data_IF_398386510025
#
_entry.id   IF_398386510025
#
_cell.length_a   1.000
_cell.length_b   1.000
_cell.length_c   1.000
_cell.angle_alpha   90.00
_cell.angle_beta   90.00
_cell.angle_gamma   90.00
#
_symmetry.space_group_name_H-M   'P 1'
#
loop_
_entity.id
_entity.type
_entity.pdbx_description
1 polymer ?
#
# COMPACT_ATOMS: atom_id res chain seq x y z
N UNK A 1 -27.45 -59.92 -25.06
CA UNK A 1 -26.71 -58.55 -24.40
C UNK A 1 -25.15 -58.63 -24.25
N UNK A 2 -24.47 -58.48 -24.94
CA UNK A 2 -22.70 -58.61 -25.09
C UNK A 2 -22.38 -57.25 -24.02
N UNK A 3 -22.21 -57.95 -22.46
CA UNK A 3 -21.24 -56.56 -21.77
C UNK A 3 -20.01 -56.41 -22.61
N UNK A 4 -19.93 -55.15 -23.07
CA UNK A 4 -18.54 -54.54 -23.06
C UNK A 4 -17.53 -54.36 -22.37
N UNK A 5 -17.07 -55.51 -22.48
CA UNK A 5 -15.81 -55.47 -21.10
C UNK A 5 -14.22 -54.85 -21.89
N UNK A 6 -14.42 -53.80 -21.53
CA UNK A 6 -12.98 -53.50 -21.92
C UNK A 6 -11.73 -54.43 -21.54
N UNK A 7 -10.87 -54.26 -22.73
CA UNK A 7 -9.61 -55.24 -22.56
C UNK A 7 -8.94 -54.72 -20.99
N UNK A 8 -8.10 -55.19 -20.39
CA UNK A 8 -7.26 -55.17 -19.20
C UNK A 8 -6.02 -54.07 -19.40
N UNK A 9 -5.60 -54.10 -20.92
CA UNK A 9 -5.09 -52.87 -21.30
C UNK A 9 -5.24 -51.76 -21.42
N UNK A 10 -6.92 -51.41 -21.95
CA UNK A 10 -7.37 -50.52 -22.30
C UNK A 10 -7.62 -49.55 -21.07
N UNK A 11 -8.05 -50.91 -20.15
CA UNK A 11 -8.27 -50.23 -18.92
C UNK A 11 -7.32 -49.47 -18.33
N UNK A 12 -5.85 -49.81 -18.49
CA UNK A 12 -4.40 -49.31 -17.48
C UNK A 12 -3.84 -48.21 -18.84
N UNK A 13 -4.39 -48.22 -19.83
CA UNK A 13 -4.40 -46.99 -20.93
C UNK A 13 -5.28 -45.72 -20.54
N UNK A 14 -6.89 -45.68 -20.10
CA UNK A 14 -7.68 -45.28 -19.33
C UNK A 14 -6.90 -44.23 -18.19
N UNK A 15 -6.50 -44.90 -17.21
CA UNK A 15 -6.33 -44.88 -16.17
C UNK A 15 -4.89 -44.04 -16.28
N UNK A 16 -4.17 -44.36 -17.05
CA UNK A 16 -2.91 -43.97 -17.42
C UNK A 16 -2.74 -42.36 -18.00
N UNK A 17 -3.82 -42.36 -18.74
CA UNK A 17 -4.07 -40.85 -19.48
C UNK A 17 -4.85 -40.34 -18.25
N UNK A 18 -5.31 -40.45 -17.58
CA UNK A 18 -6.37 -39.49 -16.37
C UNK A 18 -5.79 -39.09 -15.48
N UNK A 19 -4.24 -40.04 -15.28
CA UNK A 19 -3.50 -39.53 -13.90
C UNK A 19 -2.96 -38.56 -15.04
N UNK A 20 -2.04 -38.33 -16.35
CA UNK A 20 -1.58 -37.29 -17.39
C UNK A 20 -2.50 -36.43 -17.13
N UNK A 21 -3.64 -36.60 -16.97
CA UNK A 21 -4.40 -35.19 -17.43
C UNK A 21 -4.00 -34.59 -15.84
N UNK A 22 -4.63 -35.27 -14.27
CA UNK A 22 -4.87 -34.69 -13.42
C UNK A 22 -3.72 -33.92 -12.91
N UNK A 23 -2.48 -34.17 -13.77
CA UNK A 23 -0.88 -33.70 -13.82
C UNK A 23 -1.00 -32.23 -15.03
N UNK A 24 -1.60 -32.20 -15.49
CA UNK A 24 -1.93 -30.94 -16.61
C UNK A 24 -2.58 -30.17 -15.63
N UNK A 25 -3.45 -30.40 -15.09
CA UNK A 25 -4.43 -29.55 -14.41
C UNK A 25 -4.23 -29.00 -13.54
N UNK A 26 -3.52 -29.76 -12.40
CA UNK A 26 -2.48 -29.02 -11.54
C UNK A 26 -1.14 -28.53 -11.41
N UNK A 27 -0.37 -28.69 -12.69
CA UNK A 27 0.13 -27.18 -13.49
C UNK A 27 -0.34 -26.25 -13.92
N UNK A 28 -1.60 -26.26 -14.25
CA UNK A 28 -2.35 -25.23 -14.66
C UNK A 28 -2.51 -24.05 -13.52
N UNK A 29 -3.21 -25.25 -12.85
CA UNK A 29 -3.53 -24.42 -11.36
C UNK A 29 -2.50 -23.77 -10.90
N UNK A 30 -1.01 -24.23 -10.50
CA UNK A 30 0.25 -23.76 -9.92
C UNK A 30 0.35 -22.73 -10.67
N UNK A 31 0.42 -22.85 -11.98
CA UNK A 31 1.01 -21.47 -12.59
C UNK A 31 -0.23 -20.30 -12.85
N UNK A 32 -1.61 -20.47 -12.37
CA UNK A 32 -2.35 -19.14 -12.27
C UNK A 32 -2.27 -18.62 -11.06
N UNK A 33 -1.61 -19.72 -10.17
CA UNK A 33 -2.11 -19.28 -9.27
C UNK A 33 -0.46 -18.18 -8.76
N UNK A 34 0.58 -18.90 -9.20
CA UNK A 34 1.43 -17.72 -9.46
C UNK A 34 1.66 -17.03 -10.01
N UNK A 35 0.74 -16.34 -11.04
CA UNK A 35 0.65 -15.22 -12.08
C UNK A 35 -0.57 -14.51 -11.38
N UNK A 36 -1.42 -14.92 -10.64
CA UNK A 36 -1.93 -13.95 -9.43
C UNK A 36 -1.76 -13.50 -8.38
N UNK A 37 -0.77 -14.06 -8.03
CA UNK A 37 0.08 -13.88 -6.65
C UNK A 37 1.05 -12.72 -7.80
N UNK A 38 1.56 -12.83 -8.69
CA UNK A 38 2.08 -11.95 -9.30
C UNK A 38 1.86 -10.27 -9.15
N UNK A 39 0.40 -10.74 -10.13
CA UNK A 39 -0.78 -9.66 -10.27
C UNK A 39 -1.05 -8.91 -9.05
N UNK A 40 -1.57 -9.35 -8.27
CA UNK A 40 -1.44 -8.91 -6.64
C UNK A 40 -0.73 -7.96 -6.26
N UNK A 41 0.77 -8.41 -6.34
CA UNK A 41 1.60 -7.50 -6.00
C UNK A 41 1.64 -6.62 -6.55
N UNK A 42 1.87 -6.80 -8.04
CA UNK A 42 2.29 -5.62 -9.11
C UNK A 42 0.85 -4.37 -8.76
N UNK A 43 -0.29 -4.94 -8.44
CA UNK A 43 -1.38 -3.82 -8.43
C UNK A 43 -1.30 -3.12 -7.00
N UNK A 44 -0.80 -3.86 -5.88
CA UNK A 44 -0.62 -3.13 -4.63
C UNK A 44 0.55 -1.79 -4.76
N UNK A 45 1.85 -2.23 -5.81
CA UNK A 45 2.83 -1.61 -6.07
C UNK A 45 2.48 -0.42 -6.53
N UNK A 46 1.53 -0.94 -7.54
CA UNK A 46 1.18 0.27 -8.43
C UNK A 46 -0.15 1.38 -8.02
N UNK A 47 -1.12 0.52 -6.78
CA UNK A 47 -1.70 1.82 -6.24
C UNK A 47 -0.95 2.85 -5.11
N UNK A 48 -0.36 1.87 -4.46
CA UNK A 48 0.51 2.16 -3.85
C UNK A 48 1.85 3.38 -4.41
N UNK A 49 2.04 3.55 -5.39
CA UNK A 49 2.65 4.68 -6.78
C UNK A 49 1.27 5.76 -6.98
N UNK A 50 0.30 5.46 -6.83
CA UNK A 50 -0.84 6.55 -7.40
C UNK A 50 -1.75 6.80 -6.44
N UNK A 51 -1.36 6.85 -5.00
CA UNK A 51 -1.83 7.34 -3.84
C UNK A 51 -1.34 8.48 -3.76
N UNK A 52 -1.67 9.74 -3.86
CA UNK A 52 -1.68 11.21 -3.94
C UNK A 52 -0.88 11.29 -2.53
N UNK A 53 -0.16 12.54 -2.51
CA UNK A 53 0.90 12.64 -1.34
C UNK A 53 0.36 12.70 -0.04
N UNK A 54 -1.33 13.81 -0.41
CA UNK A 54 -2.11 13.93 0.22
C UNK A 54 -3.07 12.79 1.40
N UNK A 55 -3.72 11.43 0.69
CA UNK A 55 -3.73 10.31 0.90
C UNK A 55 -2.74 9.82 2.24
N UNK A 56 -1.58 9.39 1.74
CA UNK A 56 -0.34 9.20 2.27
C UNK A 56 0.07 9.79 3.54
N UNK A 57 0.09 11.18 3.63
CA UNK A 57 0.21 12.28 4.63
C UNK A 57 -0.91 11.63 5.53
N UNK A 58 -2.50 12.17 4.80
CA UNK A 58 -3.37 11.75 5.64
C UNK A 58 -3.79 10.69 6.68
N UNK A 59 -3.01 9.30 5.91
CA UNK A 59 -2.56 8.08 6.93
C UNK A 59 -1.80 8.01 7.78
N UNK A 60 -0.53 9.01 7.38
CA UNK A 60 0.30 9.44 8.61
C UNK A 60 -0.16 9.82 9.73
N UNK A 61 -1.08 10.80 9.30
CA UNK A 61 -1.68 11.55 10.15
C UNK A 61 -2.17 10.94 11.77
N UNK A 62 -3.18 10.30 10.58
CA UNK A 62 -4.36 9.47 11.35
C UNK A 62 -3.46 8.39 12.72
N UNK A 63 -1.93 8.12 12.42
CA UNK A 63 -1.62 7.29 13.26
C UNK A 63 -0.46 8.17 14.46
N UNK A 64 -1.09 9.75 14.24
CA UNK A 64 -0.25 10.27 14.88
C UNK A 64 -1.26 10.31 16.27
N UNK A 65 -1.25 10.21 17.49
CA UNK A 65 -2.15 10.83 18.74
C UNK A 65 -2.52 12.35 18.90
N UNK A 66 -3.65 12.86 19.07
CA UNK A 66 -4.24 13.80 19.28
C UNK A 66 -3.23 15.25 20.07
N UNK A 67 -2.40 14.28 21.24
CA UNK A 67 -1.52 15.05 21.96
C UNK A 67 -0.41 15.72 21.36
N UNK A 68 -0.11 14.76 20.21
CA UNK A 68 1.46 15.29 19.59
C UNK A 68 0.62 16.51 18.35
N UNK A 69 -0.62 16.36 18.01
CA UNK A 69 -1.35 16.97 16.82
C UNK A 69 -1.69 18.67 17.76
N UNK A 70 -2.01 18.71 18.85
CA UNK A 70 -2.45 19.82 19.55
C UNK A 70 -0.96 20.36 20.04
N UNK A 71 0.57 20.01 19.53
CA UNK A 71 1.73 20.37 20.09
C UNK A 71 2.00 21.18 18.51
N UNK A 72 1.75 20.63 17.76
CA UNK A 72 2.07 21.20 16.65
C UNK A 72 3.08 20.16 15.84
N UNK A 73 2.51 19.56 15.14
CA UNK A 73 3.54 18.81 13.77
C UNK A 73 5.07 19.88 13.15
N UNK A 74 5.68 19.47 13.00
CA UNK A 74 7.24 19.46 12.41
C UNK A 74 7.68 19.28 11.14
N UNK A 75 7.36 20.13 10.07
CA UNK A 75 7.78 19.46 8.70
C UNK A 75 8.83 18.43 8.60
N UNK A 76 9.94 18.74 9.02
CA UNK A 76 11.30 17.82 9.13
C UNK A 76 10.92 16.92 9.86
N UNK A 77 10.35 16.87 11.28
CA UNK A 77 9.64 15.71 11.72
C UNK A 77 8.71 14.40 10.56
N UNK A 78 8.05 15.44 10.09
CA UNK A 78 6.86 14.53 9.05
C UNK A 78 7.44 13.89 7.99
N UNK A 79 8.66 14.64 7.23
CA UNK A 79 9.27 13.97 6.13
C UNK A 79 10.28 13.03 6.75
N UNK A 80 10.79 12.99 7.87
CA UNK A 80 11.67 12.14 8.27
C UNK A 80 10.76 10.84 8.66
N UNK A 81 9.65 10.74 9.28
CA UNK A 81 8.27 10.03 9.43
C UNK A 81 8.03 9.20 7.80
N UNK A 82 8.07 9.98 7.11
CA UNK A 82 7.85 9.50 5.42
C UNK A 82 8.90 8.95 4.69
N UNK A 83 10.11 9.26 4.88
CA UNK A 83 11.34 9.18 4.41
C UNK A 83 11.29 7.26 4.69
N UNK A 84 11.59 7.15 6.04
CA UNK A 84 11.57 6.13 6.53
C UNK A 84 10.68 4.77 5.95
N UNK A 85 10.03 4.91 5.35
CA UNK A 85 8.58 4.51 4.81
C UNK A 85 8.40 4.12 3.83
N UNK A 86 9.22 5.48 2.78
CA UNK A 86 8.83 5.72 1.56
C UNK A 86 10.31 5.88 0.87
N UNK A 87 10.85 5.00 -0.25
CA UNK A 87 12.08 5.76 -0.69
C UNK A 87 11.61 6.49 -2.07
N UNK A 88 11.17 7.96 -1.88
CA UNK A 88 11.10 9.55 -2.57
C UNK A 88 11.06 10.32 -1.80
N UNK A 89 12.26 11.48 -2.59
CA UNK A 89 12.73 12.66 -1.77
C UNK A 89 11.50 13.54 -1.74
N UNK A 90 10.49 13.37 -0.85
CA UNK A 90 9.27 14.37 -0.72
C UNK A 90 9.68 15.50 -0.82
N UNK A 91 9.58 16.50 -1.65
CA UNK A 91 9.94 18.20 -1.97
C UNK A 91 9.00 19.09 -0.62
N UNK A 92 9.83 19.93 0.46
CA UNK A 92 9.34 20.14 1.52
C UNK A 92 7.67 21.04 1.43
N UNK A 93 8.21 21.42 -0.41
CA UNK A 93 7.37 22.13 -0.87
C UNK A 93 5.88 21.68 -0.88
N UNK A 94 6.09 20.36 -1.26
CA UNK A 94 4.68 19.42 -1.84
C UNK A 94 3.88 18.95 -0.53
N UNK A 95 5.03 18.51 0.54
CA UNK A 95 4.36 18.22 2.16
C UNK A 95 3.37 19.30 2.77
N UNK A 96 3.70 20.86 2.10
CA UNK A 96 3.47 22.05 2.43
C UNK A 96 2.07 22.07 2.16
N UNK A 97 1.88 22.23 0.87
CA UNK A 97 0.63 22.40 -0.42
C UNK A 97 -0.52 21.25 0.45
N UNK A 98 -0.26 19.77 0.54
CA UNK A 98 -0.95 18.56 0.75
C UNK A 98 -0.93 19.12 2.67
N UNK A 99 -0.55 19.30 3.62
CA UNK A 99 -0.87 19.94 4.53
C UNK A 99 -2.12 20.73 4.82
N UNK A 100 -1.88 21.90 3.61
CA UNK A 100 -3.17 22.89 3.78
C UNK A 100 -4.16 22.12 2.79
N UNK A 101 -4.02 21.40 2.08
CA UNK A 101 -5.20 20.71 1.42
C UNK A 101 -5.86 19.34 2.70
N UNK A 102 -5.35 19.32 3.59
CA UNK A 102 -5.63 18.71 4.48
C UNK A 102 -6.36 19.31 5.66
N UNK A 103 -6.10 20.69 5.77
CA UNK A 103 -6.54 21.18 6.56
C UNK A 103 -6.26 21.74 7.79
N UNK A 104 -4.37 21.77 7.68
CA UNK A 104 -3.34 22.09 7.85
C UNK A 104 -2.68 23.17 8.07
N UNK A 105 -2.86 24.58 9.41
CA UNK A 105 -2.65 25.88 9.21
C UNK A 105 -0.83 25.57 9.48
N UNK A 106 0.13 26.74 8.62
CA UNK A 106 1.49 26.70 9.09
C UNK A 106 1.32 27.94 10.22
N UNK A 107 1.59 27.64 11.68
CA UNK A 107 2.10 28.87 12.26
C UNK A 107 3.40 29.09 12.97
N UNK A 108 3.79 30.27 12.71
CA UNK A 108 5.49 30.65 12.97
C UNK A 108 5.17 30.90 14.04
N UNK A 109 6.32 30.55 15.29
CA UNK A 109 6.31 31.09 16.52
C UNK A 109 7.68 31.94 16.61
N UNK A 110 7.29 33.54 16.21
CA UNK A 110 8.64 34.37 16.46
C UNK A 110 8.71 34.74 18.12
N UNK A 111 8.09 34.15 18.95
CA UNK A 111 8.37 34.56 20.28
C UNK A 111 9.91 33.61 20.89
N UNK A 112 9.98 32.42 20.90
CA UNK A 112 11.17 31.97 21.20
C UNK A 112 12.18 31.81 20.38
N UNK A 113 13.02 32.56 21.24
CA UNK A 113 14.65 32.63 20.69
C UNK A 113 15.18 31.18 20.40
N UNK A 114 15.16 30.27 21.38
CA UNK A 114 15.42 28.73 21.34
C UNK A 114 14.91 28.10 19.64
N UNK A 115 13.78 28.66 20.12
CA UNK A 115 12.78 27.92 18.28
C UNK A 115 12.72 28.70 17.61
N UNK A 116 13.77 29.28 17.32
CA UNK A 116 13.56 30.98 15.94
C UNK A 116 13.66 29.78 14.76
N UNK A 117 12.50 30.43 13.92
CA UNK A 117 12.53 29.78 13.23
C UNK A 117 11.75 28.31 12.45
N UNK A 118 11.42 27.52 13.34
CA UNK A 118 10.41 26.40 13.36
C UNK A 118 9.34 26.46 13.23
N UNK A 119 8.55 26.72 11.94
CA UNK A 119 7.23 26.33 11.52
C UNK A 119 6.45 25.26 12.11
N UNK A 120 5.45 25.42 13.19
CA UNK A 120 4.69 24.27 13.35
C UNK A 120 3.92 24.08 12.54
N UNK A 121 3.03 23.17 12.42
CA UNK A 121 1.86 23.06 11.75
C UNK A 121 0.36 22.66 12.27
N UNK A 122 -0.34 23.34 12.68
CA UNK A 122 -1.54 22.55 13.65
C UNK A 122 -2.82 22.27 12.83
N UNK A 123 -3.41 21.57 13.48
CA UNK A 123 -4.96 21.02 12.66
C UNK A 123 -5.69 22.17 12.46
N UNK A 124 -6.03 22.55 11.80
CA UNK A 124 -7.00 24.09 12.20
C UNK A 124 -8.46 23.93 12.24
N UNK A 125 -8.74 23.88 13.33
CA UNK A 125 -10.43 24.01 13.93
C UNK A 125 -11.13 24.51 12.90
N UNK A 126 -11.26 24.09 11.15
CA UNK A 126 -12.48 24.11 10.50
C UNK A 126 -13.17 23.27 10.21
N UNK A 127 -14.09 23.44 11.82
CA UNK A 127 -15.39 23.06 11.52
C UNK A 127 -16.33 24.03 10.33
N UNK A 128 -16.45 23.43 9.35
CA UNK A 128 -17.29 23.62 8.49
C UNK A 128 -18.01 22.74 7.62
#
# INVERSE_FOLDING_TARGET
>A
MPENMLSPQEVKMSTYMDSVRAQSETQISNKLATREASNQKSEAEWTERLTPLEDRLAKLLATIPAEIKSQGLSLPALRTMLAGKWRGKCHPGELGIALRRLGYERRRNWNDGSQSFCALWYQSDVEK
#
